data_IF_363760760473
#
_entry.id   IF_363760760473
#
_cell.length_a   1.000
_cell.length_b   1.000
_cell.length_c   1.000
_cell.angle_alpha   90.00
_cell.angle_beta   90.00
_cell.angle_gamma   90.00
#
_symmetry.space_group_name_H-M   'P 1'
#
loop_
_entity.id
_entity.type
_entity.pdbx_description
1 polymer ?
#
# COMPACT_ATOMS: atom_id res chain seq x y z
N UNK A 1 -0.85 -8.20 -8.78
CA UNK A 1 -0.84 -6.78 -7.85
C UNK A 1 0.75 -6.01 -8.70
N UNK A 2 0.73 -4.56 -8.80
CA UNK A 2 1.36 -3.91 -9.45
C UNK A 2 2.72 -3.88 -8.01
N UNK A 3 3.65 -4.25 -8.01
CA UNK A 3 4.90 -4.07 -7.24
C UNK A 3 5.02 -2.29 -6.46
N UNK A 4 5.28 -2.42 -5.47
CA UNK A 4 5.29 -1.45 -4.57
C UNK A 4 6.31 -1.07 -5.06
N UNK A 5 5.88 0.89 -5.23
CA UNK A 5 7.53 1.55 -5.36
C UNK A 5 8.34 1.53 -3.98
N UNK A 6 7.85 1.12 -3.00
CA UNK A 6 9.13 1.11 -1.72
C UNK A 6 9.98 -0.09 -2.24
N UNK A 7 9.56 -1.15 -2.65
CA UNK A 7 9.93 -2.73 -2.63
C UNK A 7 11.47 -2.44 -3.33
N UNK A 8 12.50 -2.71 -3.13
CA UNK A 8 14.23 -2.74 -3.57
C UNK A 8 13.49 -3.19 -5.55
N UNK A 9 14.32 -2.44 -6.41
CA UNK A 9 14.50 -3.10 -7.18
C UNK A 9 15.61 -4.12 -7.68
N UNK A 10 15.52 -5.15 -8.22
CA UNK A 10 16.19 -6.13 -8.78
C UNK A 10 17.85 -6.03 -8.90
N UNK A 11 18.21 -4.28 -9.40
CA UNK A 11 19.81 -3.53 -9.22
C UNK A 11 19.73 -3.50 -7.96
N UNK A 12 19.10 -3.44 -6.86
CA UNK A 12 19.09 -2.34 -5.78
C UNK A 12 19.43 -4.13 -4.53
N UNK A 13 18.91 -5.12 -5.16
CA UNK A 13 18.60 -6.54 -4.60
C UNK A 13 20.08 -6.90 -4.89
N UNK A 14 20.25 -6.83 -6.12
CA UNK A 14 21.92 -7.11 -6.64
C UNK A 14 23.05 -6.89 -6.14
N UNK A 15 22.48 -5.50 -5.60
CA UNK A 15 23.86 -4.79 -5.10
C UNK A 15 24.42 -4.16 -6.30
N UNK A 16 23.89 -3.32 -7.69
CA UNK A 16 24.60 -2.84 -8.62
C UNK A 16 23.73 -1.82 -9.40
N UNK A 17 24.96 -1.13 -9.96
CA UNK A 17 23.76 -0.11 -11.06
C UNK A 17 22.87 -0.61 -12.10
N UNK A 18 22.16 0.12 -12.11
CA UNK A 18 21.11 0.29 -13.26
C UNK A 18 21.44 0.10 -14.58
N UNK A 19 22.93 0.59 -14.46
CA UNK A 19 24.32 0.86 -16.14
C UNK A 19 25.00 -0.28 -15.96
N UNK A 20 25.13 -1.52 -14.94
CA UNK A 20 25.73 -2.19 -14.89
C UNK A 20 25.73 -3.42 -16.08
N UNK A 21 27.26 -3.98 -16.92
CA UNK A 21 27.32 -4.87 -17.92
C UNK A 21 26.79 -5.93 -17.22
N UNK A 22 25.80 -7.07 -18.09
CA UNK A 22 25.55 -8.41 -18.48
C UNK A 22 26.69 -9.03 -17.18
N UNK A 23 27.87 -9.20 -17.66
CA UNK A 23 28.70 -9.93 -16.71
C UNK A 23 28.95 -9.32 -15.22
N UNK A 24 28.46 -8.03 -14.67
CA UNK A 24 28.39 -7.83 -12.98
C UNK A 24 27.47 -8.28 -13.02
N UNK A 25 26.00 -8.37 -13.67
CA UNK A 25 25.07 -8.61 -13.16
C UNK A 25 25.01 -10.30 -12.63
N UNK A 26 25.31 -11.11 -13.68
CA UNK A 26 25.90 -12.28 -13.74
C UNK A 26 27.02 -12.79 -12.63
N UNK A 27 27.76 -11.71 -12.30
CA UNK A 27 29.06 -12.04 -10.92
C UNK A 27 28.16 -12.12 -9.98
N UNK A 28 27.67 -10.82 -9.82
CA UNK A 28 27.00 -10.22 -8.24
C UNK A 28 25.80 -11.73 -8.03
N UNK A 29 24.70 -11.86 -9.24
CA UNK A 29 23.94 -12.83 -8.73
C UNK A 29 24.55 -14.14 -7.98
N UNK A 30 25.65 -14.71 -8.26
CA UNK A 30 26.19 -16.19 -8.58
C UNK A 30 27.29 -15.51 -6.77
N UNK A 31 27.68 -14.89 -6.89
CA UNK A 31 28.43 -14.28 -5.47
C UNK A 31 26.79 -14.43 -4.07
N UNK A 32 25.81 -12.94 -4.55
CA UNK A 32 24.36 -13.67 -4.05
C UNK A 32 23.87 -14.97 -3.69
N UNK A 33 24.02 -15.72 -4.67
CA UNK A 33 22.99 -17.28 -4.54
C UNK A 33 23.98 -17.72 -3.54
N UNK A 34 25.40 -17.83 -3.61
CA UNK A 34 25.74 -18.29 -2.09
C UNK A 34 25.74 -17.90 -1.02
N UNK A 35 25.84 -16.43 -1.13
CA UNK A 35 25.74 -16.21 0.72
C UNK A 35 23.78 -16.29 1.38
N UNK A 36 23.00 -16.16 0.18
CA UNK A 36 21.79 -16.46 0.62
C UNK A 36 21.13 -17.98 0.83
N UNK A 37 22.05 -18.56 0.20
CA UNK A 37 21.36 -19.66 0.79
C UNK A 37 21.04 -20.91 1.76
N UNK A 38 19.93 -21.30 2.20
CA UNK A 38 19.87 -21.60 3.49
C UNK A 38 20.93 -22.79 3.56
N UNK A 39 21.31 -23.49 3.31
CA UNK A 39 22.22 -24.52 3.52
C UNK A 39 23.55 -24.20 3.86
N UNK A 40 23.86 -22.87 3.59
CA UNK A 40 25.20 -22.14 3.77
C UNK A 40 24.95 -20.90 4.59
N UNK A 41 23.93 -21.00 5.83
CA UNK A 41 23.38 -19.83 6.50
C UNK A 41 23.02 -18.83 6.12
N UNK A 42 22.64 -18.70 5.12
CA UNK A 42 21.47 -17.47 4.38
C UNK A 42 20.27 -17.50 5.00
N UNK A 43 19.43 -16.68 4.42
CA UNK A 43 17.86 -17.05 4.49
C UNK A 43 17.21 -17.22 3.42
N UNK A 44 16.01 -18.19 3.61
CA UNK A 44 15.25 -19.13 2.52
C UNK A 44 14.47 -17.31 1.75
N UNK A 45 14.46 -16.23 2.81
CA UNK A 45 13.45 -15.10 1.90
C UNK A 45 14.51 -14.38 1.26
N UNK A 46 15.90 -13.87 1.99
CA UNK A 46 16.66 -13.21 1.10
C UNK A 46 17.18 -14.30 -0.41
N UNK A 47 16.84 -15.40 -0.21
CA UNK A 47 17.11 -15.89 -1.32
C UNK A 47 15.81 -15.91 -2.55
N UNK A 48 14.64 -15.76 -1.94
CA UNK A 48 13.81 -15.55 -2.85
C UNK A 48 13.72 -14.57 -3.40
N UNK A 49 13.86 -13.16 -2.66
CA UNK A 49 13.93 -12.03 -3.13
C UNK A 49 15.37 -12.05 -4.28
N UNK A 50 16.60 -12.65 -3.98
CA UNK A 50 17.40 -12.29 -5.36
C UNK A 50 16.82 -13.71 -6.49
N UNK A 51 16.01 -14.53 -5.86
CA UNK A 51 15.66 -15.05 -7.42
C UNK A 51 14.55 -14.61 -8.23
N UNK A 52 13.69 -13.77 -7.39
CA UNK A 52 12.76 -12.60 -7.84
C UNK A 52 13.54 -11.50 -8.63
N UNK A 53 14.85 -11.10 -8.10
CA UNK A 53 15.28 -9.89 -8.71
C UNK A 53 16.09 -10.67 -10.10
N UNK A 54 16.44 -11.65 -10.04
CA UNK A 54 17.21 -12.14 -11.57
C UNK A 54 16.48 -12.54 -12.22
N UNK A 55 14.95 -12.84 -11.69
CA UNK A 55 14.18 -13.37 -13.19
C UNK A 55 13.54 -12.08 -13.98
N UNK A 56 13.26 -10.90 -13.16
CA UNK A 56 13.05 -9.32 -13.62
C UNK A 56 14.23 -9.08 -14.63
N UNK A 57 16.18 -8.91 -14.53
CA UNK A 57 16.83 -8.75 -15.21
C UNK A 57 18.09 -9.56 -15.61
N UNK A 58 17.85 -10.85 -15.61
CA UNK A 58 18.96 -12.08 -15.43
C UNK A 58 18.96 -12.34 -16.75
N UNK A 59 17.78 -12.44 -17.65
CA UNK A 59 18.63 -12.16 -18.96
C UNK A 59 18.30 -10.79 -19.96
N UNK A 60 18.82 -10.69 -21.34
CA UNK A 60 18.46 -9.64 -21.93
C UNK A 60 17.65 -8.87 -22.19
N UNK A 61 16.35 -9.95 -22.32
CA UNK A 61 15.17 -9.92 -23.01
C UNK A 61 14.62 -9.49 -21.54
N UNK A 62 14.33 -9.87 -20.27
CA UNK A 62 13.85 -9.43 -19.56
C UNK A 62 14.14 -8.42 -18.82
N UNK A 63 15.35 -7.76 -18.62
CA UNK A 63 16.42 -6.57 -18.36
C UNK A 63 15.60 -5.18 -19.25
N UNK A 64 15.58 -5.75 -20.40
CA UNK A 64 14.95 -4.22 -21.72
C UNK A 64 13.48 -4.67 -20.76
N UNK A 65 12.71 -5.45 -20.86
CA UNK A 65 11.57 -5.42 -20.60
C UNK A 65 11.19 -4.76 -18.91
N UNK A 66 11.93 -4.99 -17.88
CA UNK A 66 11.89 -4.20 -16.68
C UNK A 66 12.85 -2.62 -17.04
N UNK A 67 13.33 -2.47 -17.57
CA UNK A 67 13.53 -0.75 -17.81
C UNK A 67 13.40 -0.17 -18.84
N UNK A 68 11.91 -0.88 -20.04
CA UNK A 68 11.14 -0.17 -20.50
C UNK A 68 9.98 0.29 -19.56
N UNK A 69 9.68 -0.25 -18.30
CA UNK A 69 8.45 -0.08 -17.60
C UNK A 69 7.57 -0.76 -17.47
N UNK A 70 7.54 -1.80 -18.72
CA UNK A 70 6.33 -2.78 -19.23
C UNK A 70 5.71 -3.59 -18.33
N UNK A 71 6.34 -3.40 -16.79
CA UNK A 71 6.00 -4.88 -16.26
C UNK A 71 4.53 -4.61 -15.55
N UNK A 72 3.95 -3.59 -16.01
CA UNK A 72 2.43 -3.56 -15.51
C UNK A 72 1.04 -2.90 -16.37
N UNK A 73 1.22 -3.33 -17.51
CA UNK A 73 -0.01 -3.12 -18.35
C UNK A 73 -0.06 -4.47 -18.42
N UNK A 74 -1.03 -5.05 -17.62
CA UNK A 74 -1.75 -6.18 -18.06
C UNK A 74 -1.61 -6.66 -19.57
N UNK A 75 -0.86 -8.08 -19.82
CA UNK A 75 -1.01 -8.93 -21.10
C UNK A 75 -2.61 -8.84 -20.99
N UNK A 76 -3.41 -8.79 -21.62
CA UNK A 76 -4.44 -8.61 -22.72
C UNK A 76 -3.60 -9.76 -23.87
N UNK A 77 -3.83 -11.19 -23.57
CA UNK A 77 -3.38 -11.89 -25.07
C UNK A 77 -3.98 -11.22 -26.24
N UNK A 78 -3.23 -10.06 -27.08
CA UNK A 78 -3.37 -9.88 -28.24
C UNK A 78 -3.03 -11.39 -29.38
N UNK A 79 -4.41 -11.93 -29.55
CA UNK A 79 -4.31 -13.09 -30.13
C UNK A 79 -4.26 -12.20 -31.55
N UNK A 80 -3.05 -12.91 -32.34
CA UNK A 80 -2.58 -12.95 -33.88
C UNK A 80 -3.79 -13.83 -34.32
N UNK A 81 -4.16 -12.87 -35.50
CA UNK A 81 -5.17 -13.46 -36.76
C UNK A 81 -5.05 -12.95 -37.49
N UNK A 82 -4.81 -13.73 -39.02
CA UNK A 82 -3.98 -13.16 -39.97
C UNK A 82 -5.49 -13.02 -40.94
N UNK A 83 -4.99 -12.55 -41.85
CA UNK A 83 -6.49 -12.43 -42.56
C UNK A 83 -6.59 -13.85 -43.86
N UNK A 84 -7.64 -13.82 -44.32
CA UNK A 84 -8.63 -14.24 -45.27
C UNK A 84 -9.78 -13.87 -45.01
N UNK A 85 -10.26 -13.33 -46.40
CA UNK A 85 -11.21 -12.63 -47.30
C UNK A 85 -12.34 -13.33 -47.15
N UNK A 86 -13.46 -13.35 -46.62
CA UNK A 86 -15.03 -13.28 -48.32
C UNK A 86 -15.93 -12.10 -47.33
N UNK A 87 -16.68 -11.79 -48.57
CA UNK A 87 -17.58 -10.57 -48.74
C UNK A 87 -18.81 -11.01 -48.45
N UNK A 88 -19.47 -10.70 -47.43
CA UNK A 88 -21.43 -11.26 -47.59
C UNK A 88 -21.66 -9.80 -45.96
N UNK A 89 -22.54 -9.49 -46.39
CA UNK A 89 -23.10 -7.98 -46.00
C UNK A 89 -23.92 -8.26 -44.42
N UNK A 90 -23.80 -7.30 -43.35
CA UNK A 90 -24.94 -7.23 -42.53
C UNK A 90 -24.68 -7.68 -41.32
N UNK A 91 -23.69 -6.99 -39.99
CA UNK A 91 -23.91 -7.13 -38.89
C UNK A 91 -23.08 -6.21 -38.14
N UNK A 92 -23.32 -5.10 -37.89
CA UNK A 92 -22.64 -4.19 -37.16
C UNK A 92 -23.56 -4.94 -35.17
N UNK A 93 -22.24 -5.17 -34.29
CA UNK A 93 -22.24 -4.81 -33.20
C UNK A 93 -22.96 -3.68 -32.33
N UNK A 94 -23.75 -3.85 -31.77
CA UNK A 94 -24.21 -2.94 -30.65
C UNK A 94 -23.33 -1.92 -30.31
N UNK A 95 -23.19 -0.89 -30.08
CA UNK A 95 -22.55 0.49 -28.79
C UNK A 95 -22.08 -0.60 -27.65
N UNK A 96 -20.87 -1.09 -27.52
CA UNK A 96 -20.35 -1.32 -26.09
C UNK A 96 -21.18 -0.55 -25.47
N UNK A 97 -22.09 -0.84 -24.57
CA UNK A 97 -23.01 -0.35 -23.28
C UNK A 97 -21.91 0.11 -22.58
N UNK A 98 -22.30 1.63 -22.07
CA UNK A 98 -21.19 2.21 -21.20
C UNK A 98 -21.39 1.34 -19.72
N UNK A 99 -20.03 0.79 -19.56
CA UNK A 99 -20.07 -0.25 -18.08
C UNK A 99 -21.26 0.06 -17.19
N UNK A 100 -21.93 -0.75 -16.81
CA UNK A 100 -23.31 -0.53 -16.15
C UNK A 100 -22.42 0.34 -14.87
N UNK A 101 -22.79 1.36 -14.30
CA UNK A 101 -22.33 2.00 -12.90
C UNK A 101 -23.30 1.12 -12.26
N UNK A 102 -22.35 0.41 -11.14
CA UNK A 102 -23.09 -0.19 -10.45
C UNK A 102 -23.66 0.71 -9.20
N UNK A 103 -24.97 0.77 -9.10
CA UNK A 103 -25.74 1.63 -8.67
C UNK A 103 -25.90 1.20 -7.22
N UNK A 104 -24.57 0.27 -6.28
CA UNK A 104 -25.03 -0.17 -5.29
C UNK A 104 -24.55 1.35 -4.60
N UNK A 105 -25.16 1.25 -3.32
CA UNK A 105 -24.45 2.64 -2.28
C UNK A 105 -23.07 2.36 -1.41
N UNK A 106 -22.40 3.63 -2.36
CA UNK A 106 -21.44 3.10 -1.34
C UNK A 106 -20.85 3.59 0.06
N UNK A 107 -19.58 3.48 0.88
CA UNK A 107 -19.47 4.31 1.83
C UNK A 107 -19.41 5.42 1.30
N UNK A 108 -19.73 6.42 2.55
CA UNK A 108 -18.99 7.78 2.74
C UNK A 108 -17.56 8.30 2.90
N UNK A 109 -17.10 9.25 1.68
CA UNK A 109 -15.76 9.37 1.89
C UNK A 109 -15.84 10.88 2.33
N UNK A 110 -14.88 11.32 3.25
CA UNK A 110 -14.30 12.57 3.82
C UNK A 110 -12.88 12.94 3.68
N UNK A 111 -12.28 13.49 3.20
CA UNK A 111 -10.56 14.42 3.31
C UNK A 111 -10.18 13.84 1.83
N UNK A 112 -8.95 13.91 1.42
CA UNK A 112 -8.22 13.40 0.54
C UNK A 112 -7.34 11.98 0.90
N UNK A 113 -7.63 10.81 0.49
CA UNK A 113 -7.05 9.75 0.99
C UNK A 113 -5.36 9.90 0.09
N UNK A 114 -4.30 9.69 0.96
CA UNK A 114 -3.23 10.05 0.20
C UNK A 114 -2.97 11.50 0.18
N UNK A 115 -3.58 12.50 0.15
CA UNK A 115 -3.18 13.73 -0.96
C UNK A 115 -1.93 14.43 0.49
N UNK A 116 -1.92 14.20 1.39
CA UNK A 116 -0.53 14.80 1.96
C UNK A 116 0.53 14.00 1.84
N UNK A 117 0.60 12.43 2.05
CA UNK A 117 1.66 11.88 1.31
C UNK A 117 2.26 11.94 -0.42
N UNK A 118 1.16 12.50 -1.29
CA UNK A 118 1.03 13.13 -2.68
C UNK A 118 1.82 13.68 -2.55
N UNK A 119 1.53 15.04 -2.26
CA UNK A 119 1.95 16.73 -2.05
C UNK A 119 3.31 16.28 -1.20
N UNK A 120 3.88 15.98 -0.67
CA UNK A 120 5.23 15.25 0.02
C UNK A 120 5.54 14.75 -1.21
N UNK A 121 5.76 13.85 -1.54
CA UNK A 121 6.29 12.83 -2.52
C UNK A 121 6.42 13.79 -3.90
N UNK A 122 5.59 14.49 -4.15
CA UNK A 122 5.74 15.54 -5.41
C UNK A 122 6.86 16.61 -4.89
N UNK A 123 7.18 17.25 -4.03
CA UNK A 123 8.29 18.16 -2.99
C UNK A 123 9.39 17.26 -3.09
N UNK A 124 9.66 16.38 -2.77
CA UNK A 124 10.60 15.62 -2.71
C UNK A 124 11.41 15.12 -3.80
N UNK A 125 9.82 14.84 -4.99
CA UNK A 125 10.71 14.16 -6.56
C UNK A 125 10.98 15.38 -7.03
N UNK A 126 10.80 17.02 -7.16
CA UNK A 126 11.14 17.85 -7.57
C UNK A 126 12.32 18.48 -7.31
N UNK A 127 12.83 18.27 -5.59
CA UNK A 127 13.75 18.51 -5.43
C UNK A 127 15.10 17.70 -5.55
N UNK A 128 14.78 16.37 -5.63
CA UNK A 128 15.60 15.29 -5.72
C UNK A 128 16.15 15.19 -7.79
N UNK A 129 15.20 15.31 -8.69
CA UNK A 129 15.52 15.37 -9.48
C UNK A 129 15.89 17.03 -10.69
N UNK A 130 15.71 17.66 -9.54
CA UNK A 130 16.46 19.55 -9.85
C UNK A 130 15.12 20.38 -9.74
N UNK A 131 15.74 21.58 -8.97
CA UNK A 131 14.10 22.19 -8.84
C UNK A 131 14.39 23.27 -10.31
N UNK A 132 13.49 23.29 -11.14
CA UNK A 132 12.98 24.24 -12.68
C UNK A 132 13.36 22.79 -13.77
N UNK A 133 13.53 21.51 -13.51
CA UNK A 133 13.78 20.24 -14.02
C UNK A 133 12.40 20.17 -14.58
N UNK A 134 11.57 20.02 -15.69
CA UNK A 134 10.22 19.54 -16.34
C UNK A 134 10.05 18.34 -15.96
N UNK A 135 9.10 18.02 -14.76
CA UNK A 135 8.41 16.58 -14.97
C UNK A 135 7.13 16.43 -15.56
N UNK A 136 7.28 15.70 -16.63
CA UNK A 136 5.99 15.90 -17.43
C UNK A 136 5.40 14.79 -16.54
N UNK A 137 5.76 13.41 -16.21
CA UNK A 137 5.04 12.34 -15.22
C UNK A 137 5.72 12.44 -13.94
N UNK A 138 5.57 12.69 -13.27
CA UNK A 138 6.02 12.57 -11.41
C UNK A 138 6.33 11.24 -11.31
N UNK A 139 4.77 10.26 -11.81
CA UNK A 139 4.82 9.02 -10.96
C UNK A 139 4.96 8.19 -12.34
N UNK A 140 5.81 8.52 -12.65
CA UNK A 140 6.41 7.08 -14.02
C UNK A 140 7.00 6.56 -13.65
N UNK A 141 6.79 5.04 -13.62
CA UNK A 141 7.42 4.19 -12.83
C UNK A 141 9.00 4.08 -13.10
N UNK A 142 9.32 4.29 -14.20
CA UNK A 142 11.06 4.04 -14.49
C UNK A 142 11.51 5.21 -13.36
N UNK A 143 11.18 6.65 -13.81
CA UNK A 143 11.60 7.77 -12.67
C UNK A 143 11.76 7.03 -11.27
N UNK A 144 10.45 6.47 -10.98
CA UNK A 144 9.90 6.57 -9.48
C UNK A 144 11.10 5.56 -9.26
N UNK A 145 11.29 4.44 -9.99
CA UNK A 145 12.24 3.19 -9.50
C UNK A 145 13.74 3.82 -9.25
N UNK A 146 14.08 5.03 -10.23
CA UNK A 146 15.76 5.40 -10.20
C UNK A 146 15.46 6.40 -8.69
N UNK A 147 14.44 7.07 -8.14
CA UNK A 147 14.47 8.05 -6.75
C UNK A 147 15.07 7.47 -5.13
N UNK A 148 15.49 7.65 -4.79
CA UNK A 148 15.95 7.59 -3.19
C UNK A 148 14.71 6.58 -2.48
N UNK A 149 14.87 5.66 -2.10
CA UNK A 149 14.14 4.69 -0.88
C UNK A 149 13.01 5.63 -0.20
N UNK A 150 13.84 6.67 0.47
CA UNK A 150 12.66 7.45 1.17
C UNK A 150 11.90 8.38 0.23
N UNK A 151 11.81 8.76 -1.15
CA UNK A 151 11.22 9.41 -1.48
C UNK A 151 10.22 8.40 -2.37
N UNK A 152 10.34 7.18 -2.48
CA UNK A 152 9.57 6.00 -3.20
C UNK A 152 8.41 4.96 -1.81
N UNK A 153 9.08 5.78 -0.88
CA UNK A 153 8.40 4.90 0.83
C UNK A 153 7.18 6.09 0.14
N UNK A 154 7.37 7.24 0.99
CA UNK A 154 6.52 8.11 0.86
C UNK A 154 5.38 7.90 -0.56
N UNK A 155 5.31 7.87 -1.39
CA UNK A 155 4.20 7.43 -3.24
C UNK A 155 3.66 6.20 -2.65
N UNK A 156 4.51 4.77 -1.88
CA UNK A 156 3.81 3.81 -1.46
C UNK A 156 2.60 3.93 -0.23
N UNK A 157 3.16 5.00 0.61
CA UNK A 157 2.48 4.69 1.74
C UNK A 157 1.05 5.86 1.20
N UNK A 158 0.92 6.90 0.19
CA UNK A 158 0.49 7.97 -0.39
C UNK A 158 -0.85 6.36 -1.08
N UNK A 159 -0.06 5.07 -1.60
CA UNK A 159 -1.22 4.11 -2.79
C UNK A 159 -1.73 3.52 -1.42
N UNK A 160 -1.26 2.91 -0.11
CA UNK A 160 -1.97 2.38 0.85
C UNK A 160 -2.71 2.81 1.20
N UNK A 161 -2.75 4.58 1.13
CA UNK A 161 -3.97 5.06 1.90
C UNK A 161 -5.07 5.26 0.53
N UNK A 162 -5.09 5.24 -0.32
CA UNK A 162 -6.02 5.00 -1.55
C UNK A 162 -6.43 4.01 -1.38
N UNK A 163 -5.64 3.07 -1.54
CA UNK A 163 -6.16 1.29 -1.78
C UNK A 163 -6.86 0.97 -0.59
N UNK A 164 -6.34 1.58 0.93
CA UNK A 164 -7.33 1.34 1.85
C UNK A 164 -8.95 2.08 1.76
N UNK A 165 -9.20 3.17 1.11
CA UNK A 165 -10.08 3.86 0.97
C UNK A 165 -11.16 3.20 -0.23
N UNK A 166 -9.92 2.58 -1.41
CA UNK A 166 -10.87 1.96 -2.09
C UNK A 166 -11.86 0.24 -1.81
N UNK A 167 -11.16 -0.62 -0.31
CA UNK A 167 -11.50 -1.45 -0.02
C UNK A 167 -12.69 -0.85 0.90
N UNK A 168 -13.08 0.13 1.66
CA UNK A 168 -13.94 0.45 2.47
C UNK A 168 -14.72 1.11 1.74
N UNK A 169 -14.85 1.85 0.93
CA UNK A 169 -16.27 2.50 -0.31
C UNK A 169 -17.05 1.21 -0.67
N UNK A 170 -15.95 0.04 -1.05
CA UNK A 170 -17.34 -1.29 -1.40
C UNK A 170 -17.81 -1.97 -0.62
N UNK A 171 -17.75 -1.21 0.83
CA UNK A 171 -18.24 -1.76 1.85
C UNK A 171 -19.33 -1.48 2.30
N UNK A 172 -20.50 -0.45 1.73
CA UNK A 172 -21.65 -0.01 1.30
C UNK A 172 -22.18 1.16 2.56
N UNK A 173 -23.29 1.55 2.73
CA UNK A 173 -23.30 3.26 3.33
C UNK A 173 -23.44 2.57 5.03
N UNK A 174 -23.08 1.89 5.05
CA UNK A 174 -22.96 1.29 6.35
C UNK A 174 -21.60 1.86 7.11
N UNK A 175 -20.58 2.52 5.86
CA UNK A 175 -19.44 2.85 6.56
C UNK A 175 -19.72 4.30 6.17
N UNK A 176 -18.49 5.09 7.04
CA UNK A 176 -18.01 6.59 6.74
C UNK A 176 -16.56 6.58 7.18
N UNK A 177 -15.75 6.75 6.22
CA UNK A 177 -14.16 6.99 6.19
C UNK A 177 -14.11 8.41 5.75
N UNK A 178 -13.06 9.33 6.82
CA UNK A 178 -12.81 10.13 6.97
C UNK A 178 -10.94 10.14 7.26
N UNK A 179 -10.41 10.47 5.97
CA UNK A 179 -8.71 10.39 5.67
C UNK A 179 -8.07 11.73 5.81
N UNK A 180 -6.65 11.62 5.49
CA UNK A 180 -6.12 12.66 6.36
C UNK A 180 -6.12 13.73 7.35
N UNK A 181 -6.47 12.57 8.47
CA UNK A 181 -7.38 13.30 9.80
C UNK A 181 -6.18 13.83 10.73
N UNK A 182 -6.18 15.69 10.73
CA UNK A 182 -5.43 16.03 11.43
C UNK A 182 -5.59 15.62 13.49
N UNK A 183 -4.09 15.51 13.32
CA UNK A 183 -4.43 14.48 15.15
C UNK A 183 -3.03 15.83 15.93
N UNK A 184 -3.09 16.91 15.27
CA UNK A 184 -2.15 17.74 15.91
C UNK A 184 -1.01 18.29 16.15
N UNK A 185 -0.48 17.96 17.13
CA UNK A 185 1.43 17.75 17.31
C UNK A 185 1.79 16.59 16.83
N UNK A 186 0.79 15.74 16.83
CA UNK A 186 1.05 14.42 16.65
C UNK A 186 1.22 13.88 15.47
N UNK A 187 0.87 14.93 14.03
CA UNK A 187 1.13 14.79 12.64
C UNK A 187 -0.68 14.56 12.36
N UNK A 188 -0.77 13.43 11.41
CA UNK A 188 -1.55 13.20 10.50
C UNK A 188 -1.84 11.62 11.07
N UNK A 189 -3.39 11.22 10.90
CA UNK A 189 -4.13 9.80 11.22
C UNK A 189 -4.60 9.45 9.82
N UNK A 190 -3.92 8.43 9.10
CA UNK A 190 -4.31 8.68 7.78
C UNK A 190 -5.87 8.11 7.82
N UNK A 191 -6.38 7.35 8.32
CA UNK A 191 -7.63 7.00 8.23
C UNK A 191 -8.44 7.02 9.52
N UNK A 192 -9.78 7.90 9.45
CA UNK A 192 -10.75 7.39 10.74
C UNK A 192 -12.09 6.73 10.44
N UNK A 193 -12.45 5.39 10.79
CA UNK A 193 -13.59 3.85 10.04
C UNK A 193 -14.34 4.05 10.63
N UNK A 194 -15.51 4.37 11.05
CA UNK A 194 -17.15 4.31 11.17
C UNK A 194 -17.89 2.82 10.58
N UNK A 195 -18.44 2.11 11.48
CA UNK A 195 -18.63 1.48 10.47
C UNK A 195 -19.44 0.27 11.62
N UNK A 196 -20.54 -0.81 11.43
CA UNK A 196 -21.34 -1.58 12.47
C UNK A 196 -20.46 -2.27 13.77
N UNK A 197 -19.32 -2.55 13.50
CA UNK A 197 -18.53 -3.27 14.11
C UNK A 197 -17.39 -2.01 15.11
N UNK A 198 -17.51 -1.08 14.78
CA UNK A 198 -17.02 0.22 15.90
C UNK A 198 -16.54 1.20 14.96
N UNK A 199 -15.60 2.33 15.80
CA UNK A 199 -14.91 3.09 14.94
C UNK A 199 -13.42 2.49 15.26
N UNK A 200 -12.69 2.94 14.08
CA UNK A 200 -11.45 2.16 14.03
C UNK A 200 -10.28 3.32 13.52
N UNK A 201 -9.46 3.78 14.35
CA UNK A 201 -8.41 4.51 13.49
C UNK A 201 -7.29 3.36 12.68
N UNK A 202 -6.77 3.91 11.42
CA UNK A 202 -6.55 3.20 10.56
C UNK A 202 -4.97 4.08 10.31
N UNK A 203 -3.64 3.47 10.54
CA UNK A 203 -2.34 3.88 9.38
C UNK A 203 -2.32 2.54 8.11
N UNK A 204 -2.05 3.11 7.55
CA UNK A 204 -1.88 2.08 6.08
C UNK A 204 -0.25 2.55 5.53
N UNK A 205 0.49 1.83 5.70
CA UNK A 205 2.14 1.52 5.30
C UNK A 205 2.50 0.52 4.47
N UNK A 206 3.35 0.74 3.66
CA UNK A 206 3.90 0.00 2.52
C UNK A 206 5.86 0.33 2.54
N UNK A 207 6.29 -0.67 3.63
CA UNK A 207 7.28 -0.39 3.82
C UNK A 207 8.49 -1.40 2.61
N UNK A 208 7.65 -1.41 1.68
CA UNK A 208 8.42 -2.58 0.52
C UNK A 208 9.16 -4.13 0.89
N UNK A 209 8.56 -4.36 1.87
CA UNK A 209 9.53 -5.30 2.75
C UNK A 209 8.79 -6.07 3.82
N UNK A 210 9.29 -6.90 4.48
CA UNK A 210 8.45 -7.91 5.28
C UNK A 210 8.23 -7.44 6.26
N UNK A 211 7.89 -7.22 7.43
CA UNK A 211 7.48 -6.77 8.63
C UNK A 211 7.08 -7.93 9.63
N UNK A 212 7.03 -7.38 10.96
CA UNK A 212 6.76 -8.44 12.15
C UNK A 212 6.84 -7.63 13.11
N UNK A 213 6.23 -8.39 14.14
CA UNK A 213 5.83 -7.52 15.24
C UNK A 213 6.95 -8.21 16.48
N UNK A 214 7.64 -7.03 17.04
CA UNK A 214 8.87 -7.50 18.15
C UNK A 214 8.98 -7.03 19.56
N UNK A 215 8.72 -7.24 20.27
CA UNK A 215 8.49 -6.48 21.11
C UNK A 215 7.32 -5.17 21.73
N UNK A 216 6.62 -5.57 21.24
CA UNK A 216 4.94 -4.19 21.41
C UNK A 216 5.07 -3.22 20.19
N UNK A 217 6.08 -3.75 18.62
CA UNK A 217 6.40 -2.63 18.06
C UNK A 217 6.56 -3.43 16.74
N UNK A 218 6.44 -2.55 15.60
CA UNK A 218 6.75 -3.03 14.45
C UNK A 218 8.12 -3.22 13.92
N UNK A 219 9.04 -4.17 13.57
CA UNK A 219 10.35 -4.15 13.02
C UNK A 219 10.47 -4.72 11.65
N UNK A 220 11.12 -3.80 11.14
CA UNK A 220 11.45 -4.64 9.49
C UNK A 220 12.68 -3.45 8.95
N UNK A 221 13.39 -4.22 7.97
CA UNK A 221 14.18 -4.13 6.80
C UNK A 221 14.05 -1.96 6.46
N UNK A 222 13.28 -2.38 5.87
CA UNK A 222 12.09 -1.15 5.50
C UNK A 222 11.45 0.29 6.29
N UNK A 223 11.34 -0.76 7.69
CA UNK A 223 11.01 0.67 8.82
C UNK A 223 12.31 1.47 9.52
N UNK A 224 12.00 2.67 9.09
CA UNK A 224 13.23 3.78 9.41
C UNK A 224 13.73 3.07 11.24
N UNK A 225 14.77 3.48 11.50
CA UNK A 225 15.27 3.37 13.06
C UNK A 225 14.35 4.13 13.92
N UNK A 226 13.70 5.23 13.69
CA UNK A 226 13.48 6.72 14.33
C UNK A 226 11.92 6.41 14.01
N UNK A 227 11.37 5.18 13.17
CA UNK A 227 9.88 5.25 13.06
C UNK A 227 9.35 4.63 13.97
N UNK A 228 8.34 4.55 14.71
CA UNK A 228 7.69 3.54 15.66
C UNK A 228 6.25 3.08 15.77
N UNK A 229 5.68 2.47 14.53
CA UNK A 229 4.22 2.64 13.65
C UNK A 229 3.33 2.58 14.87
N UNK A 230 3.21 1.49 15.67
CA UNK A 230 2.26 0.88 16.83
C UNK A 230 2.41 2.10 17.44
N UNK A 231 3.13 2.87 18.04
CA UNK A 231 3.34 3.77 18.93
C UNK A 231 2.86 5.09 18.60
N UNK A 232 3.11 5.44 17.63
CA UNK A 232 3.11 6.92 16.46
C UNK A 232 1.35 6.54 16.40
N UNK A 233 0.84 5.50 15.60
CA UNK A 233 -0.52 5.23 15.68
C UNK A 233 -1.56 5.64 16.71
N UNK A 234 -0.76 4.72 18.32
CA UNK A 234 -1.47 5.12 19.80
C UNK A 234 -1.27 6.46 19.78
N UNK A 235 -0.61 7.35 19.26
CA UNK A 235 -0.24 8.77 19.89
C UNK A 235 -1.37 9.87 18.96
N UNK A 236 -1.08 9.54 17.56
CA UNK A 236 -2.54 10.03 16.67
C UNK A 236 -3.68 9.65 16.95
N UNK A 237 -4.07 8.46 17.56
CA UNK A 237 -5.86 8.43 17.73
C UNK A 237 -5.60 8.74 18.94
N UNK A 238 -4.80 9.07 20.07
CA UNK A 238 -5.27 9.97 21.34
C UNK A 238 -5.24 10.94 21.30
N UNK A 239 -4.59 11.59 20.35
CA UNK A 239 -4.77 13.10 19.82
C UNK A 239 -6.25 13.54 19.39
N UNK A 240 -6.68 12.67 18.05
CA UNK A 240 -8.31 12.49 17.47
C UNK A 240 -8.91 12.37 18.74
N UNK A 241 -9.01 11.62 19.73
CA UNK A 241 -9.88 11.08 20.53
C UNK A 241 -10.41 12.00 21.24
N UNK A 242 -9.18 12.86 21.90
CA UNK A 242 -9.27 14.04 22.99
C UNK A 242 -9.89 15.41 22.47
N UNK A 243 -9.70 15.38 21.25
CA UNK A 243 -10.73 16.32 20.08
C UNK A 243 -11.91 15.97 19.53
N UNK A 244 -12.14 14.93 19.30
CA UNK A 244 -13.68 14.21 19.05
C UNK A 244 -14.39 14.04 20.29
N UNK A 245 -13.94 13.66 21.30
CA UNK A 245 -14.30 12.64 22.50
C UNK A 245 -15.06 10.99 22.49
N UNK A 246 -14.39 11.21 21.31
CA UNK A 246 -15.08 9.52 20.74
C UNK A 246 -13.87 8.50 20.85
N UNK A 247 -14.19 7.04 21.62
CA UNK A 247 -13.42 6.33 22.16
C UNK A 247 -13.34 5.34 20.50
N UNK A 248 -11.84 4.72 19.97
CA UNK A 248 -11.31 3.99 18.84
C UNK A 248 -12.20 2.45 19.82
N UNK A 249 -12.25 1.77 18.65
CA UNK A 249 -12.76 0.08 19.25
C UNK A 249 -11.49 -0.64 19.02
N UNK A 250 -10.83 -0.18 18.09
CA UNK A 250 -9.53 -0.37 17.88
C UNK A 250 -8.82 0.52 17.03
N UNK A 251 -7.16 0.02 17.01
CA UNK A 251 -6.53 0.67 15.90
C UNK A 251 -5.62 -0.33 15.17
N UNK A 252 -5.77 -0.25 13.58
CA UNK A 252 -5.20 -0.71 12.87
C UNK A 252 -4.16 -0.46 11.95
N UNK A 253 -2.70 -1.28 11.50
CA UNK A 253 -1.90 -0.80 10.96
C UNK A 253 -2.25 -2.08 9.99
N UNK A 254 -2.23 -1.21 8.82
CA UNK A 254 -2.77 -2.02 7.27
C UNK A 254 -1.90 -2.12 6.37
N UNK A 255 -1.34 -3.14 5.99
CA UNK A 255 0.07 -3.30 5.24
C UNK A 255 -0.21 -4.28 3.98
N UNK A 256 0.63 -4.67 3.14
CA UNK A 256 0.52 -4.90 1.77
C UNK A 256 0.43 -6.59 1.94
N UNK A 257 -0.09 -7.44 1.67
CA UNK A 257 -0.44 -9.34 2.00
C UNK A 257 0.90 -10.02 1.75
N UNK A 258 1.82 -9.49 1.09
CA UNK A 258 2.93 -10.28 0.60
C UNK A 258 3.81 -9.50 1.50
N UNK A 259 3.39 -8.77 2.69
CA UNK A 259 5.16 -8.14 3.41
C UNK A 259 4.79 -8.15 5.02
N UNK A 260 3.48 -9.09 5.14
CA UNK A 260 3.26 -9.41 6.54
C UNK A 260 3.08 -11.27 6.69
N UNK A 261 3.78 -11.86 7.54
CA UNK A 261 3.76 -13.43 7.26
C UNK A 261 2.47 -13.62 8.11
N UNK A 262 2.06 -13.45 9.09
CA UNK A 262 0.72 -13.29 9.82
C UNK A 262 -0.58 -12.61 9.09
N UNK A 263 -1.77 -13.55 9.19
CA UNK A 263 -2.92 -13.12 8.38
C UNK A 263 -3.49 -11.65 9.48
N UNK A 264 -3.40 -11.78 10.50
CA UNK A 264 -3.62 -10.63 11.50
C UNK A 264 -2.71 -10.98 13.06
N UNK A 265 -2.56 -10.12 13.31
CA UNK A 265 -1.83 -10.13 14.61
C UNK A 265 -2.24 -8.62 16.02
N UNK A 266 -2.21 -9.17 17.01
CA UNK A 266 -2.38 -8.07 17.91
C UNK A 266 -1.23 -8.21 19.15
N UNK A 267 -0.90 -6.68 18.37
CA UNK A 267 0.17 -5.90 19.52
C UNK A 267 0.22 -5.77 21.09
N UNK A 268 0.71 -6.55 21.89
CA UNK A 268 0.97 -6.43 23.07
C UNK A 268 -0.38 -7.15 23.55
N UNK A 269 -0.66 -6.78 24.96
CA UNK A 269 -2.06 -7.22 25.76
C UNK A 269 -2.81 -6.54 26.27
N UNK A 270 -2.88 -5.63 25.81
CA UNK A 270 -3.73 -4.58 26.83
C UNK A 270 -5.52 -4.44 25.80
N UNK A 271 -6.24 -4.89 26.40
CA UNK A 271 -7.82 -4.40 25.78
C UNK A 271 -7.92 -3.33 24.36
N UNK A 272 -8.86 -3.36 23.64
CA UNK A 272 -8.66 -2.01 22.60
C UNK A 272 -7.70 -1.76 22.09
N UNK A 273 -6.77 -2.83 21.75
CA UNK A 273 -5.25 -2.77 21.28
C UNK A 273 -5.26 -2.19 19.42
N UNK A 274 -4.08 -2.09 19.10
CA UNK A 274 -3.05 -2.32 18.09
C UNK A 274 -3.44 -3.61 17.16
N UNK A 275 -3.57 -3.95 16.03
CA UNK A 275 -3.55 -4.84 15.63
C UNK A 275 -3.10 -4.29 14.21
N UNK A 276 -1.86 -5.36 13.86
CA UNK A 276 -1.23 -5.41 12.28
C UNK A 276 -2.04 -6.41 11.36
N UNK A 277 -2.59 -6.33 9.83
CA UNK A 277 -3.32 -6.64 9.29
C UNK A 277 -3.08 -6.76 7.87
N UNK A 278 -3.32 -7.92 7.11
CA UNK A 278 -2.79 -7.71 5.61
C UNK A 278 -4.09 -7.51 5.16
N UNK A 279 -3.69 -6.22 4.07
CA UNK A 279 -4.78 -5.37 3.41
C UNK A 279 -6.03 -6.22 2.81
N UNK A 280 -5.51 -7.44 2.39
CA UNK A 280 -6.69 -7.83 2.21
C UNK A 280 -8.38 -8.70 3.09
N UNK A 281 -7.82 -8.47 4.42
CA UNK A 281 -8.55 -8.63 5.63
C UNK A 281 -9.23 -7.67 6.22
N UNK A 282 -8.64 -6.34 5.68
CA UNK A 282 -9.69 -5.32 6.53
C UNK A 282 -11.42 -5.10 5.96
N UNK A 283 -11.89 -5.36 4.95
CA UNK A 283 -12.94 -5.86 4.89
C UNK A 283 -13.37 -6.83 5.69
N UNK A 284 -12.88 -7.41 6.23
CA UNK A 284 -13.27 -8.65 6.98
C UNK A 284 -13.56 -8.22 8.26
N UNK A 285 -12.25 -7.69 8.88
CA UNK A 285 -12.00 -6.77 10.08
C UNK A 285 -13.32 -5.63 10.54
N UNK A 286 -13.41 -5.30 9.51
CA UNK A 286 -14.15 -3.44 9.55
C UNK A 286 -15.77 -4.23 9.76
N UNK A 287 -15.52 -5.24 9.33
CA UNK A 287 -17.55 -5.93 9.26
C UNK A 287 -17.75 -6.63 10.63
N UNK A 288 -16.52 -7.26 11.12
CA UNK A 288 -16.69 -8.60 12.22
C UNK A 288 -16.07 -8.21 12.95
N UNK A 289 -15.47 -6.77 13.40
CA UNK A 289 -14.08 -6.24 14.32
C UNK A 289 -12.87 -7.10 14.30
N UNK A 290 -11.53 -6.60 14.98
CA UNK A 290 -10.18 -7.09 14.20
C UNK A 290 -10.40 -9.10 15.67
N UNK A 291 -11.34 -9.22 16.75
CA UNK A 291 -11.49 -10.90 17.71
C UNK A 291 -12.35 -11.54 16.53
N UNK A 292 -12.72 -11.50 15.36
CA UNK A 292 -13.04 -12.15 14.11
C UNK A 292 -13.88 -13.40 14.66
N UNK A 293 -15.31 -12.92 15.32
CA UNK A 293 -16.66 -13.23 15.92
C UNK A 293 -17.49 -12.75 16.83
N UNK A 294 -16.87 -11.62 17.53
CA UNK A 294 -17.42 -10.70 18.34
C UNK A 294 -17.64 -9.42 17.66
N UNK A 295 -19.30 -9.42 18.01
CA UNK A 295 -19.55 -7.90 16.82
C UNK A 295 -19.58 -7.14 18.37
N UNK A 296 -19.10 -5.98 17.85
CA UNK A 296 -18.57 -4.93 19.27
C UNK A 296 -19.52 -4.30 18.34
N UNK A 297 -21.34 -4.05 18.38
CA UNK A 297 -21.84 -3.40 18.65
C UNK A 297 -22.06 -2.08 18.81
N UNK A 298 -21.83 -0.52 17.94
CA UNK A 298 -22.02 0.63 18.64
C UNK A 298 -23.54 0.60 18.74
N UNK A 299 -23.90 1.21 19.77
CA UNK A 299 -25.46 1.58 20.29
C UNK A 299 -25.78 2.84 19.09
N UNK A 300 -24.76 3.88 19.29
CA UNK A 300 -25.09 5.46 18.74
C UNK A 300 -24.36 5.51 17.36
N UNK A 301 -24.39 4.57 16.42
CA UNK A 301 -23.70 4.98 15.43
C UNK A 301 -23.94 6.37 14.87
N UNK A 302 -25.19 6.61 14.62
CA UNK A 302 -25.64 8.13 14.32
C UNK A 302 -24.95 8.97 15.19
N UNK A 303 -25.24 9.11 16.10
CA UNK A 303 -24.65 10.52 17.17
C UNK A 303 -22.96 10.61 17.38
N UNK A 304 -22.16 9.18 16.94
CA UNK A 304 -20.81 9.19 16.61
C UNK A 304 -19.97 9.53 15.49
N UNK A 305 -21.09 9.48 14.52
CA UNK A 305 -20.94 10.23 12.83
C UNK A 305 -21.20 11.28 13.03
N UNK A 306 -22.12 12.01 13.46
CA UNK A 306 -22.36 13.54 13.66
C UNK A 306 -21.42 14.16 14.33
N UNK A 307 -20.84 14.03 15.61
CA UNK A 307 -20.05 13.90 16.58
C UNK A 307 -18.18 14.37 16.00
N UNK A 308 -17.96 13.24 15.13
CA UNK A 308 -17.05 13.01 14.06
C UNK A 308 -16.99 14.24 13.06
N UNK A 309 -17.91 14.42 12.55
CA UNK A 309 -18.15 14.68 11.40
C UNK A 309 -18.32 16.38 11.76
N UNK A 310 -18.05 16.72 13.23
CA UNK A 310 -18.42 18.18 13.43
C UNK A 310 -16.75 18.82 14.21
N UNK A 311 -15.90 17.43 14.76
CA UNK A 311 -14.71 17.47 15.17
C UNK A 311 -13.62 17.40 14.21
N UNK A 312 -13.58 16.70 13.41
CA UNK A 312 -12.58 16.39 12.78
C UNK A 312 -12.20 17.36 11.89
N UNK A 313 -11.14 17.79 11.38
CA UNK A 313 -9.87 18.48 10.67
C UNK A 313 -9.28 17.58 10.07
N UNK A 314 -9.28 18.08 8.47
CA UNK A 314 -7.92 17.05 7.34
C UNK A 314 -6.52 18.21 7.55
N UNK A 315 -5.75 17.55 7.03
CA UNK A 315 -4.53 17.97 6.89
C UNK A 315 -4.87 18.41 5.48
#
# INVERSE_FOLDING_TARGET
>A
MTPSPASATPYEVLGVPSTASTDELRRAYRRLARQTHPDLGGTAQAFRDLQHAWQQVGTPEARADYDRGSGSRSTAPSGSARSAGSSAPGWSPPPREPARTDSKPKARVHGHPGGANRERYLGLMREWVGRGVPLDDPYDERLVRTAPPEIRHVLADAMAEEATVAAVTELGIGFTIWSDVDAGAEGKLDHVVLGPSGLFAIQSSDWGSEVQVSRGELVGRGIPDDEEPVRDLTRQARAVRRETRVSFTAQLIVVPDDDFAPALEKVGRRAGGTWVLRRSLLPQVLRHGPELGDRTSISDVFEVRARLQQAIRFV
#
